data_IF_081854507230
#
_entry.id   IF_081854507230
#
_cell.length_a   1.000
_cell.length_b   1.000
_cell.length_c   1.000
_cell.angle_alpha   90.00
_cell.angle_beta   90.00
_cell.angle_gamma   90.00
#
_symmetry.space_group_name_H-M   'P 1'
#
loop_
_entity.id
_entity.type
_entity.pdbx_description
1 polymer ?
#
# COMPACT_ATOMS: atom_id res chain seq x y z
N UNK A 1 -8.01 -6.95 -1.70
CA UNK A 1 -7.88 -5.89 -2.88
C UNK A 1 -9.76 -5.32 -2.46
N UNK A 2 -9.88 -4.47 -1.42
CA UNK A 2 -11.27 -3.87 -1.89
C UNK A 2 -11.23 -2.43 -2.32
N UNK A 3 -12.08 -2.27 -3.48
CA UNK A 3 -12.48 -1.09 -4.13
C UNK A 3 -13.25 -0.18 -3.14
N UNK A 4 -13.34 -0.33 -1.89
CA UNK A 4 -14.45 0.87 -1.58
C UNK A 4 -14.01 1.96 -1.65
N UNK A 5 -13.21 2.16 -1.16
CA UNK A 5 -12.50 3.75 -0.79
C UNK A 5 -12.25 4.73 -2.48
N UNK A 6 -11.79 4.00 -3.20
CA UNK A 6 -11.90 4.51 -4.61
C UNK A 6 -13.52 4.54 -5.19
N UNK A 7 -14.30 3.80 -5.25
CA UNK A 7 -15.66 3.64 -6.02
C UNK A 7 -16.57 4.47 -5.29
N UNK A 8 -16.79 3.66 -3.76
CA UNK A 8 -17.70 3.83 -3.22
C UNK A 8 -17.87 5.63 -2.08
N UNK A 9 -16.60 5.65 -1.48
CA UNK A 9 -16.66 6.91 -0.56
C UNK A 9 -16.69 8.49 -1.32
N UNK A 10 -15.94 7.96 -2.49
CA UNK A 10 -16.94 9.65 -3.51
C UNK A 10 -18.16 9.75 -3.72
N UNK A 11 -18.98 8.43 -3.34
CA UNK A 11 -20.35 8.53 -4.29
C UNK A 11 -20.83 9.05 -2.88
N UNK A 12 -20.87 8.73 -2.02
CA UNK A 12 -21.14 9.15 -0.60
C UNK A 12 -20.94 10.36 0.19
N UNK A 13 -19.84 11.04 -0.33
CA UNK A 13 -19.10 12.42 -0.15
C UNK A 13 -20.01 13.19 -0.88
N UNK A 14 -20.20 12.88 -2.03
CA UNK A 14 -21.28 13.59 -3.37
C UNK A 14 -22.38 14.06 -2.65
N UNK A 15 -22.68 13.37 -1.75
CA UNK A 15 -24.35 13.61 -1.32
C UNK A 15 -24.14 14.54 -0.46
N UNK A 16 -22.98 14.79 0.43
CA UNK A 16 -23.04 16.08 1.34
C UNK A 16 -22.52 17.34 1.27
N UNK A 17 -22.71 18.14 0.55
CA UNK A 17 -22.26 19.23 -0.10
C UNK A 17 -21.97 20.32 0.95
N UNK A 18 -22.09 19.85 2.28
CA UNK A 18 -22.28 20.30 3.94
C UNK A 18 -21.05 20.08 4.48
N UNK A 19 -19.74 19.52 4.20
CA UNK A 19 -18.75 19.52 5.16
C UNK A 19 -18.91 17.73 5.60
N UNK A 20 -17.85 17.12 6.56
CA UNK A 20 -17.74 15.71 6.95
C UNK A 20 -18.17 16.02 7.85
N UNK A 21 -19.33 15.48 8.71
CA UNK A 21 -20.26 15.13 9.66
C UNK A 21 -20.09 14.11 10.32
N UNK A 22 -20.33 13.56 11.05
CA UNK A 22 -19.93 12.54 12.16
C UNK A 22 -21.17 11.42 11.15
N UNK A 23 -22.15 11.48 10.91
CA UNK A 23 -22.96 10.71 10.51
C UNK A 23 -22.12 10.23 9.05
N UNK A 24 -21.83 11.18 8.32
CA UNK A 24 -21.25 10.84 7.15
C UNK A 24 -19.79 9.76 7.14
N UNK A 25 -19.61 9.53 8.03
CA UNK A 25 -18.25 8.99 8.92
C UNK A 25 -18.98 7.57 9.26
N UNK A 26 -19.79 7.64 10.05
CA UNK A 26 -20.84 6.29 10.35
C UNK A 26 -21.14 5.61 8.96
N UNK A 27 -21.65 6.18 8.57
CA UNK A 27 -22.23 5.63 6.76
C UNK A 27 -21.45 5.07 6.25
N UNK A 28 -19.91 5.63 5.78
CA UNK A 28 -18.69 5.05 5.12
C UNK A 28 -18.00 3.79 6.02
N UNK A 29 -18.29 4.06 7.55
CA UNK A 29 -17.88 2.55 8.05
C UNK A 29 -18.74 1.73 8.05
N UNK A 30 -20.05 1.85 8.12
CA UNK A 30 -20.61 0.64 7.99
C UNK A 30 -21.22 0.07 6.43
N UNK A 31 -20.79 1.08 5.11
CA UNK A 31 -20.56 -0.15 4.00
C UNK A 31 -19.60 -0.27 4.37
N UNK A 32 -18.49 0.17 4.66
CA UNK A 32 -16.83 -0.69 4.65
C UNK A 32 -17.06 -2.18 5.83
N UNK A 33 -17.95 -2.60 6.52
CA UNK A 33 -18.31 -3.24 7.53
C UNK A 33 -18.69 -4.20 6.84
N UNK A 34 -20.04 -3.77 6.19
CA UNK A 34 -20.70 -4.47 4.91
C UNK A 34 -19.72 -5.52 4.42
N UNK A 35 -18.75 -4.89 3.41
CA UNK A 35 -17.89 -5.75 2.87
C UNK A 35 -16.59 -6.45 3.30
N UNK A 36 -16.44 -6.16 4.39
CA UNK A 36 -15.61 -7.12 5.37
C UNK A 36 -16.33 -7.75 5.70
N UNK A 37 -17.83 -8.10 6.62
CA UNK A 37 -18.35 -9.10 7.06
C UNK A 37 -18.63 -10.10 5.58
N UNK A 38 -18.72 -9.88 4.70
CA UNK A 38 -18.60 -10.65 3.35
C UNK A 38 -17.48 -11.46 2.91
N UNK A 39 -15.97 -11.07 3.06
CA UNK A 39 -15.21 -12.01 3.38
C UNK A 39 -14.97 -12.33 4.60
N UNK A 40 -15.25 -12.04 5.56
CA UNK A 40 -15.39 -12.91 6.91
C UNK A 40 -16.39 -12.67 7.98
N UNK A 41 -17.33 -13.64 8.25
CA UNK A 41 -17.97 -13.06 9.71
C UNK A 41 -17.00 -13.41 10.87
N UNK A 42 -15.97 -14.23 10.62
CA UNK A 42 -15.77 -14.47 12.01
C UNK A 42 -14.34 -13.80 12.78
N UNK A 43 -13.34 -13.35 11.88
CA UNK A 43 -12.10 -12.68 11.57
C UNK A 43 -12.37 -11.71 12.48
N UNK A 44 -11.30 -11.55 13.72
CA UNK A 44 -10.94 -11.07 14.47
C UNK A 44 -10.32 -10.09 14.23
N UNK A 45 -9.53 -9.65 13.15
CA UNK A 45 -8.86 -8.82 12.45
C UNK A 45 -9.03 -8.67 10.70
N UNK A 46 -8.83 -7.77 9.83
CA UNK A 46 -8.38 -8.25 8.70
C UNK A 46 -7.76 -6.76 8.32
N UNK A 47 -6.71 -7.62 7.14
CA UNK A 47 -6.66 -6.52 6.54
C UNK A 47 -6.78 -6.36 5.27
N UNK A 48 -6.79 -5.02 4.70
CA UNK A 48 -7.16 -4.55 3.15
C UNK A 48 -5.86 -3.91 3.04
N UNK A 49 -5.28 -4.62 1.32
CA UNK A 49 -4.19 -4.44 1.31
C UNK A 49 -4.86 -3.81 -0.55
N UNK A 50 -4.25 -2.46 -0.47
CA UNK A 50 -4.69 -2.28 -2.23
C UNK A 50 -3.63 -1.07 -2.23
N UNK A 51 -3.07 -0.65 -2.84
CA UNK A 51 -1.80 0.15 -3.46
C UNK A 51 -2.26 1.21 -3.67
N UNK A 52 -3.83 1.65 -4.08
CA UNK A 52 -4.31 3.07 -4.23
C UNK A 52 -4.62 3.48 -3.02
N UNK A 53 -4.76 3.19 -1.19
CA UNK A 53 -5.68 3.28 -0.62
C UNK A 53 -4.74 4.42 0.12
N UNK A 54 -3.69 4.65 -0.12
CA UNK A 54 -2.44 5.83 0.05
C UNK A 54 -3.19 7.40 -0.38
N UNK A 55 -4.27 6.97 -1.25
CA UNK A 55 -5.41 8.44 -1.89
C UNK A 55 -6.11 9.07 -0.77
N UNK A 56 -6.24 7.50 0.08
CA UNK A 56 -7.55 8.05 1.25
C UNK A 56 -7.26 7.73 2.48
N UNK A 57 -6.23 8.17 3.34
CA UNK A 57 -5.70 7.66 4.23
C UNK A 57 -6.38 8.42 5.28
N UNK A 58 -6.34 9.77 5.10
CA UNK A 58 -6.74 11.00 5.89
C UNK A 58 -8.60 10.39 6.42
N UNK A 59 -8.89 10.03 5.19
CA UNK A 59 -10.32 9.63 5.16
C UNK A 59 -10.57 8.11 6.41
N UNK A 60 -9.53 7.76 5.84
CA UNK A 60 -9.86 5.81 6.25
C UNK A 60 -9.59 6.12 7.86
N UNK A 61 -8.47 6.76 8.55
CA UNK A 61 -8.37 7.41 9.87
C UNK A 61 -9.43 7.70 10.36
N UNK A 62 -10.16 8.91 9.69
CA UNK A 62 -11.21 9.98 10.14
C UNK A 62 -12.84 8.56 10.58
N UNK A 63 -12.89 7.65 9.98
CA UNK A 63 -13.74 6.72 9.78
C UNK A 63 -13.42 5.49 11.10
N UNK A 64 -12.08 5.51 10.63
CA UNK A 64 -11.71 4.06 11.91
C UNK A 64 -9.95 4.51 12.63
N UNK A 65 -10.26 5.16 13.64
CA UNK A 65 -9.35 6.46 14.25
C UNK A 65 -8.31 4.86 14.83
N UNK A 66 -8.76 3.92 15.32
CA UNK A 66 -7.73 2.59 15.49
C UNK A 66 -7.26 2.11 14.32
N UNK A 67 -7.36 2.51 12.82
CA UNK A 67 -6.40 1.07 11.65
C UNK A 67 -5.22 1.45 12.13
N UNK A 68 -4.58 0.73 11.47
CA UNK A 68 -3.38 0.44 11.75
C UNK A 68 -2.53 0.67 10.50
N UNK A 69 -1.92 1.72 9.85
CA UNK A 69 -1.44 1.87 8.57
C UNK A 69 -0.09 1.21 8.29
N UNK A 70 0.14 0.31 7.35
CA UNK A 70 1.32 -0.65 6.84
C UNK A 70 1.61 0.52 5.61
N UNK A 71 2.60 1.15 5.63
CA UNK A 71 2.93 1.46 4.25
C UNK A 71 4.64 0.99 3.95
N UNK A 72 3.99 0.09 2.87
CA UNK A 72 5.51 -0.54 2.35
C UNK A 72 6.08 0.00 0.89
N UNK A 73 7.35 0.49 0.99
CA UNK A 73 7.92 1.82 0.39
C UNK A 73 9.66 0.63 -0.12
N UNK A 74 9.48 0.76 -1.45
CA UNK A 74 10.99 0.27 -2.54
C UNK A 74 11.40 1.16 -3.17
N UNK A 75 12.59 0.80 -3.82
CA UNK A 75 13.64 2.00 -4.52
C UNK A 75 12.49 2.57 -5.22
N UNK A 76 12.17 3.97 -5.47
CA UNK A 76 11.21 4.54 -6.17
C UNK A 76 11.49 4.21 -7.72
N UNK A 77 13.14 4.33 -8.68
CA UNK A 77 12.94 3.80 -9.63
C UNK A 77 12.88 2.40 -10.01
N UNK A 78 12.81 0.95 -9.07
CA UNK A 78 12.29 -0.11 -9.01
C UNK A 78 11.24 -0.12 -9.40
N UNK A 79 10.30 0.73 -8.27
CA UNK A 79 8.75 0.40 -8.36
C UNK A 79 8.67 1.06 -9.89
N UNK A 80 8.76 2.43 -9.86
CA UNK A 80 8.21 2.96 -11.71
C UNK A 80 8.93 1.80 -12.92
N UNK A 81 9.85 1.39 -12.76
CA UNK A 81 10.30 0.48 -13.97
C UNK A 81 9.17 -0.87 -13.81
N UNK A 82 9.11 -1.37 -12.46
CA UNK A 82 8.25 -2.48 -12.71
C UNK A 82 7.04 -2.06 -12.99
N UNK A 83 6.29 -0.88 -12.32
CA UNK A 83 5.06 -0.51 -12.95
C UNK A 83 4.81 -0.48 -14.75
N UNK A 84 6.33 0.07 -15.54
CA UNK A 84 6.21 0.12 -16.62
C UNK A 84 6.29 -0.97 -17.36
N UNK A 85 6.70 -2.19 -16.77
CA UNK A 85 6.86 -3.25 -17.50
C UNK A 85 5.60 -4.48 -17.01
N UNK A 86 4.82 -3.87 -16.42
CA UNK A 86 3.62 -4.84 -16.08
C UNK A 86 2.21 -4.29 -16.47
N UNK A 87 1.74 -5.24 -17.51
CA UNK A 87 0.29 -4.88 -18.35
C UNK A 87 -0.78 -4.53 -17.56
N UNK A 88 -1.01 -3.86 -16.44
CA UNK A 88 -1.93 -3.38 -15.65
C UNK A 88 -3.35 -3.16 -17.23
N UNK A 89 -4.31 -3.01 -16.36
CA UNK A 89 -5.78 -2.17 -17.36
C UNK A 89 -5.82 -1.42 -17.14
N UNK A 90 -6.55 -0.56 -17.79
CA UNK A 90 -6.79 0.84 -18.01
C UNK A 90 -6.79 2.10 -16.55
N UNK A 91 -6.73 1.22 -15.29
CA UNK A 91 -7.08 2.07 -14.36
C UNK A 91 -5.48 3.02 -14.01
N UNK A 92 -4.57 2.75 -14.83
CA UNK A 92 -3.19 3.51 -14.48
C UNK A 92 -2.17 4.14 -15.29
N UNK A 93 -3.81 4.84 -16.08
CA UNK A 93 -3.27 5.92 -16.90
C UNK A 93 -1.07 6.44 -16.98
N UNK A 94 -0.74 6.70 -16.09
CA UNK A 94 0.08 7.20 -15.95
C UNK A 94 1.06 6.07 -16.52
N UNK A 95 1.07 4.63 -16.75
CA UNK A 95 2.20 3.70 -16.71
C UNK A 95 2.84 4.07 -18.06
N UNK A 96 2.61 5.02 -19.19
CA UNK A 96 2.79 4.39 -20.08
C UNK A 96 4.05 5.31 -20.63
N UNK A 97 4.35 6.31 -20.07
CA UNK A 97 5.97 7.33 -20.21
C UNK A 97 6.51 7.28 -19.03
N UNK A 98 7.74 7.22 -19.08
CA UNK A 98 8.84 7.64 -18.22
C UNK A 98 8.40 8.81 -17.48
N UNK A 99 7.93 10.40 -17.67
CA UNK A 99 7.56 11.28 -16.95
C UNK A 99 6.30 10.92 -16.22
N UNK A 100 5.05 10.57 -17.11
CA UNK A 100 4.02 10.52 -16.37
C UNK A 100 4.24 9.46 -14.85
N UNK A 101 5.07 8.56 -15.12
CA UNK A 101 5.07 7.66 -14.11
C UNK A 101 6.39 8.65 -12.44
N UNK A 102 7.33 9.40 -13.24
CA UNK A 102 8.28 10.60 -12.27
C UNK A 102 7.34 11.31 -11.49
N UNK A 103 6.12 11.90 -12.43
CA UNK A 103 5.95 13.08 -11.73
C UNK A 103 4.44 12.57 -10.89
N UNK A 104 4.10 10.94 -11.13
CA UNK A 104 2.66 10.31 -10.37
C UNK A 104 3.83 9.67 -8.98
N UNK A 105 4.98 9.34 -9.10
CA UNK A 105 5.98 9.17 -8.12
C UNK A 105 5.86 10.18 -7.02
N UNK A 106 6.68 11.60 -7.60
CA UNK A 106 6.96 12.54 -6.57
C UNK A 106 5.31 13.12 -6.17
N UNK A 107 3.97 13.07 -6.74
CA UNK A 107 3.06 13.19 -5.88
C UNK A 107 2.79 12.42 -5.13
N UNK A 108 2.63 11.08 -4.97
CA UNK A 108 2.71 10.12 -4.09
C UNK A 108 3.48 10.50 -2.96
N UNK A 109 4.60 10.83 -3.36
CA UNK A 109 6.01 11.32 -2.34
C UNK A 109 5.37 12.36 -1.41
N UNK A 110 5.05 13.19 -1.92
CA UNK A 110 4.38 14.17 -1.57
C UNK A 110 2.89 14.51 -0.23
N UNK A 111 1.99 13.28 -0.97
CA UNK A 111 1.07 12.80 -0.15
C UNK A 111 1.16 12.39 0.92
N UNK A 112 2.48 11.34 0.72
CA UNK A 112 2.77 10.75 2.03
C UNK A 112 3.27 11.25 2.85
N UNK A 113 4.06 12.46 2.50
CA UNK A 113 4.66 13.48 3.50
C UNK A 113 3.58 13.97 3.99
N UNK A 114 2.49 14.30 3.49
CA UNK A 114 1.58 15.30 4.22
C UNK A 114 0.78 14.45 5.25
N UNK A 115 0.72 13.13 4.62
CA UNK A 115 0.24 12.42 6.07
C UNK A 115 0.52 12.09 7.33
N UNK A 116 2.06 12.10 6.95
CA UNK A 116 2.68 11.95 8.16
C UNK A 116 2.83 13.08 8.80
N UNK A 117 2.68 14.22 8.73
CA UNK A 117 2.35 15.72 9.45
C UNK A 117 1.14 15.32 10.14
N UNK A 118 0.05 15.23 9.49
CA UNK A 118 -1.03 15.27 9.61
C UNK A 118 -2.00 14.22 10.52
N UNK A 119 -1.43 12.87 10.67
CA UNK A 119 -1.97 11.72 11.52
C UNK A 119 -1.12 11.50 12.42
N UNK A 120 -1.87 11.23 13.20
CA UNK A 120 -0.92 10.79 15.02
C UNK A 120 -0.15 9.81 14.67
N UNK A 121 0.86 10.36 15.56
CA UNK A 121 2.01 9.48 15.57
C UNK A 121 1.89 7.79 16.33
N UNK A 122 2.42 7.08 15.29
CA UNK A 122 2.12 5.77 15.25
C UNK A 122 1.05 5.33 14.42
N UNK A 123 0.27 6.07 13.74
CA UNK A 123 -0.63 5.94 12.75
C UNK A 123 -0.13 4.85 11.60
N UNK A 124 1.01 5.38 11.46
CA UNK A 124 1.80 4.81 10.00
C UNK A 124 2.59 3.91 10.78
N UNK A 125 3.17 2.42 10.05
CA UNK A 125 4.25 2.42 10.46
C UNK A 125 4.98 2.19 9.02
N UNK A 126 6.24 2.70 8.73
CA UNK A 126 7.02 2.79 7.51
C UNK A 126 7.93 1.44 7.04
N UNK A 127 7.48 0.39 6.25
CA UNK A 127 8.48 -0.63 6.01
C UNK A 127 9.44 -0.19 4.44
N UNK A 128 10.59 -0.59 4.75
CA UNK A 128 11.41 -0.73 3.30
C UNK A 128 11.19 -1.82 3.19
N UNK A 129 11.08 -1.98 2.00
CA UNK A 129 11.18 -3.53 0.82
C UNK A 129 12.55 -4.19 1.35
N UNK A 130 13.30 -3.49 0.88
CA UNK A 130 15.26 -3.54 0.89
C UNK A 130 15.45 -3.90 2.78
N UNK A 131 14.79 -3.46 3.59
CA UNK A 131 15.01 -3.78 4.93
C UNK A 131 14.22 -5.38 5.49
N UNK A 132 13.14 -5.61 4.54
CA UNK A 132 12.63 -6.61 4.66
C UNK A 132 12.98 -7.63 4.45
N UNK A 133 13.97 -7.56 3.14
CA UNK A 133 14.57 -8.74 2.38
C UNK A 133 15.86 -8.60 3.11
N UNK A 134 16.48 -7.90 3.80
CA UNK A 134 18.07 -8.09 4.43
C UNK A 134 17.43 -8.86 5.75
N UNK A 135 16.47 -8.47 6.66
CA UNK A 135 16.27 -8.77 8.27
C UNK A 135 14.84 -9.14 8.36
N UNK A 136 14.44 -10.17 7.37
CA UNK A 136 13.03 -10.39 7.23
C UNK A 136 12.51 -10.78 8.96
N UNK A 137 12.87 -11.75 10.06
CA UNK A 137 12.36 -11.46 11.02
C UNK A 137 12.64 -10.18 12.14
N UNK A 138 13.53 -9.48 11.91
CA UNK A 138 13.55 -8.33 12.45
C UNK A 138 12.24 -7.81 12.40
N UNK A 139 12.01 -7.49 11.15
CA UNK A 139 11.24 -6.55 10.34
C UNK A 139 10.09 -6.94 10.53
N UNK A 140 9.55 -8.27 10.50
CA UNK A 140 8.29 -9.32 10.74
C UNK A 140 7.94 -8.88 12.36
N UNK A 141 8.88 -9.17 13.21
CA UNK A 141 8.78 -8.59 14.68
C UNK A 141 8.66 -7.22 15.25
N UNK A 142 9.03 -6.56 14.09
CA UNK A 142 8.58 -4.92 14.60
C UNK A 142 7.35 -4.33 13.84
N UNK A 143 6.67 -5.29 13.25
CA UNK A 143 5.35 -5.25 12.52
C UNK A 143 4.27 -5.68 13.42
N UNK A 144 4.63 -7.25 13.97
CA UNK A 144 3.50 -7.46 14.31
C UNK A 144 3.56 -6.72 15.95
N UNK A 145 4.48 -5.99 16.56
CA UNK A 145 4.21 -5.03 17.55
C UNK A 145 4.06 -3.95 17.30
N UNK A 146 3.57 -3.24 16.19
CA UNK A 146 3.53 -2.25 15.31
C UNK A 146 1.71 -2.57 15.89
N UNK A 147 1.41 -3.82 15.30
CA UNK A 147 -0.42 -4.31 15.44
C UNK A 147 -0.84 -4.96 16.27
N UNK A 148 0.15 -5.15 17.74
CA UNK A 148 -0.15 -5.82 18.57
C UNK A 148 -0.74 -6.81 18.53
N UNK A 149 0.47 -7.99 17.61
CA UNK A 149 0.24 -9.37 17.61
C UNK A 149 1.32 -9.94 17.99
N UNK A 150 1.26 -11.04 18.81
CA UNK A 150 2.26 -11.69 18.92
C UNK A 150 3.00 -12.60 17.65
N UNK A 151 4.37 -12.24 17.62
CA UNK A 151 5.19 -12.99 16.31
C UNK A 151 5.36 -14.85 16.75
N UNK A 152 5.23 -15.08 15.54
CA UNK A 152 5.41 -16.80 15.44
C UNK A 152 6.46 -17.00 14.76
N UNK A 153 7.03 -18.57 14.99
CA UNK A 153 7.92 -18.86 14.07
C UNK A 153 7.69 -18.70 12.46
N UNK A 154 6.63 -19.47 12.20
CA UNK A 154 5.95 -19.75 10.96
C UNK A 154 5.31 -19.00 10.37
N UNK A 155 5.04 -17.95 10.55
CA UNK A 155 5.24 -16.38 9.43
C UNK A 155 5.99 -16.16 8.52
N UNK A 156 7.54 -16.72 8.93
CA UNK A 156 8.63 -16.58 8.23
C UNK A 156 8.19 -17.57 6.94
N UNK A 157 7.45 -18.85 6.89
CA UNK A 157 7.29 -19.54 5.95
C UNK A 157 5.68 -19.76 5.24
N UNK A 158 5.30 -18.21 5.02
CA UNK A 158 3.91 -17.60 4.56
C UNK A 158 4.06 -18.11 3.23
N UNK A 159 5.40 -18.63 2.34
CA UNK A 159 5.33 -19.18 0.91
C UNK A 159 4.92 -20.94 1.10
N UNK A 160 4.96 -21.46 2.38
CA UNK A 160 4.02 -22.42 2.78
C UNK A 160 2.53 -22.50 2.74
N UNK A 161 1.82 -21.65 2.86
CA UNK A 161 0.67 -21.44 3.39
C UNK A 161 -0.30 -21.43 2.07
N UNK A 162 -1.38 -22.70 1.73
CA UNK A 162 -2.31 -21.91 0.54
C UNK A 162 -3.15 -21.37 0.21
N UNK A 163 -2.69 -19.97 0.52
CA UNK A 163 -3.58 -18.67 0.30
C UNK A 163 -3.69 -18.54 -1.34
N UNK A 164 -5.22 -18.15 -1.53
CA UNK A 164 -5.24 -17.38 -3.24
C UNK A 164 -4.66 -15.97 -2.95
N UNK A 165 -3.81 -15.89 -4.14
CA UNK A 165 -2.97 -14.86 -3.81
C UNK A 165 -3.61 -14.44 -5.55
N UNK A 166 -4.62 -12.98 -5.61
CA UNK A 166 -5.34 -12.84 -7.17
C UNK A 166 -4.34 -11.58 -7.30
N UNK A 167 -3.27 -11.08 -7.43
CA UNK A 167 -2.44 -9.64 -7.78
C UNK A 167 -1.52 -10.01 -8.75
N UNK A 168 -1.45 -9.48 -9.56
CA UNK A 168 -0.19 -9.55 -10.83
C UNK A 168 0.92 -10.20 -9.98
N UNK A 169 1.53 -9.82 -8.93
CA UNK A 169 2.46 -10.66 -8.39
C UNK A 169 2.02 -11.80 -7.93
N UNK A 170 1.08 -12.58 -7.89
CA UNK A 170 1.16 -13.48 -7.45
C UNK A 170 2.42 -14.60 -7.34
N UNK A 171 2.94 -14.92 -8.67
CA UNK A 171 3.87 -15.63 -8.38
C UNK A 171 4.96 -15.87 -7.73
N UNK A 172 5.64 -14.30 -7.48
CA UNK A 172 6.39 -13.52 -6.88
C UNK A 172 6.41 -13.40 -5.33
N UNK A 173 4.67 -13.86 -4.76
CA UNK A 173 3.85 -13.57 -3.21
C UNK A 173 4.50 -15.04 -3.17
N UNK A 174 4.50 -16.87 -3.85
CA UNK A 174 4.56 -17.70 -3.58
C UNK A 174 5.71 -17.92 -3.56
N UNK A 175 6.81 -17.05 -3.76
CA UNK A 175 8.12 -17.56 -3.38
C UNK A 175 9.10 -17.10 -1.87
N UNK A 176 9.74 -17.79 -1.58
CA UNK A 176 10.92 -17.29 0.06
C UNK A 176 11.07 -15.80 -0.64
N UNK A 177 11.29 -15.28 0.10
CA UNK A 177 11.76 -13.74 0.10
C UNK A 177 13.13 -13.83 -1.06
N UNK A 178 13.01 -13.07 -1.76
CA UNK A 178 14.67 -13.07 -2.84
C UNK A 178 14.89 -11.51 -3.35
N UNK A 179 16.29 -11.52 -3.50
CA UNK A 179 16.81 -10.89 -3.26
C UNK A 179 16.85 -9.74 -4.86
N UNK A 180 17.07 -10.81 -6.10
CA UNK A 180 16.68 -10.36 -7.13
C UNK A 180 16.04 -9.03 -7.80
N UNK A 181 15.26 -8.77 -7.14
CA UNK A 181 14.14 -7.27 -7.34
C UNK A 181 15.06 -6.35 -6.85
N UNK A 182 15.79 -6.55 -5.92
CA UNK A 182 17.13 -5.10 -5.32
C UNK A 182 18.02 -4.70 -7.03
N UNK A 183 17.27 -3.33 -6.64
CA UNK A 183 18.72 -2.84 -7.75
C UNK A 183 18.98 -2.90 -9.21
N UNK A 184 17.29 -3.40 -9.82
CA UNK A 184 17.15 -3.96 -11.01
C UNK A 184 16.82 -2.95 -11.95
N UNK A 185 16.71 -1.72 -11.38
CA UNK A 185 16.88 -0.35 -12.58
C UNK A 185 18.30 0.08 -13.22
N UNK A 186 19.55 -0.35 -12.41
CA UNK A 186 20.70 0.04 -13.05
C UNK A 186 21.07 -1.30 -14.72
N UNK A 187 20.42 -2.23 -14.40
CA UNK A 187 20.36 -3.18 -16.10
C UNK A 187 19.81 -2.05 -17.08
N UNK A 188 19.05 -1.15 -16.93
CA UNK A 188 18.38 -0.54 -17.84
C UNK A 188 18.68 1.10 -17.53
N UNK A 189 19.25 1.58 -16.70
CA UNK A 189 20.04 3.10 -16.25
C UNK A 189 20.25 3.75 -17.45
N UNK A 190 21.10 3.21 -18.74
CA UNK A 190 20.78 4.18 -19.97
C UNK A 190 19.33 4.84 -20.37
N UNK A 191 18.42 3.86 -20.02
CA UNK A 191 17.31 4.44 -20.68
C UNK A 191 16.31 4.77 -19.96
N UNK A 192 16.68 5.12 -18.82
CA UNK A 192 15.67 5.08 -17.26
C UNK A 192 15.08 6.92 -17.63
N UNK A 193 16.13 7.65 -18.37
CA UNK A 193 15.68 9.46 -18.39
C UNK A 193 15.15 9.69 -17.74
N UNK A 194 14.12 10.48 -17.33
CA UNK A 194 13.26 10.82 -16.44
C UNK A 194 13.34 10.20 -14.29
N UNK A 195 13.02 9.02 -14.63
CA UNK A 195 12.70 8.41 -13.49
C UNK A 195 14.25 8.67 -12.71
N UNK A 196 15.36 8.84 -13.28
CA UNK A 196 16.72 9.47 -12.51
C UNK A 196 16.75 9.94 -11.34
N UNK A 197 15.70 11.01 -11.53
CA UNK A 197 15.22 12.22 -10.92
C UNK A 197 14.90 11.32 -9.35
N UNK A 198 14.61 10.62 -9.34
CA UNK A 198 13.64 9.85 -8.24
C UNK A 198 14.78 9.09 -7.55
N UNK A 199 15.82 9.19 -7.69
CA UNK A 199 16.86 8.91 -6.56
C UNK A 199 17.11 9.70 -5.32
N UNK A 200 16.53 10.44 -5.48
CA UNK A 200 16.59 12.06 -4.26
C UNK A 200 15.36 10.91 -2.96
N UNK A 201 14.61 10.04 -3.68
CA UNK A 201 13.34 9.50 -2.80
C UNK A 201 13.78 8.18 -2.04
N UNK A 202 15.26 7.87 -2.57
CA UNK A 202 15.42 6.35 -2.34
C UNK A 202 16.17 5.96 -0.94
N UNK A 203 15.94 7.23 0.25
CA UNK A 203 16.68 7.11 1.32
C UNK A 203 15.82 6.70 2.11
#
# INVERSE_FOLDING_TARGET
EMDFWPRLAPQVLRNFPAGCTPAIFSQLAEGYWGLLRQESQTALRVTDKMPGNFNYLGLIHAVFPKARIIHVRRHPIDTCLSIYFQQFKDSHAYKWDLESLASYYEQYHCLMAHWRSVLPAGSIFELKYEELVEDTEGVSKRLMDFIGLDWEPGQLEFHMQDRAVFTASKWQAKQPIYKTSKERWRQYEKHLGPLLRLQEYAS
#
